data_IF_803500218384
#
_entry.id   IF_803500218384
#
_cell.length_a   1.000
_cell.length_b   1.000
_cell.length_c   1.000
_cell.angle_alpha   90.00
_cell.angle_beta   90.00
_cell.angle_gamma   90.00
#
_symmetry.space_group_name_H-M   'P 1'
#
loop_
_entity.id
_entity.type
_entity.pdbx_description
1 polymer ?
#
# COMPACT_ATOMS: atom_id res chain seq x y z
N UNK A 1 -8.54 12.06 -8.55
CA UNK A 1 -7.56 13.38 -8.27
C UNK A 1 -9.02 14.54 -7.99
N UNK A 2 -8.73 15.07 -6.71
CA UNK A 2 -9.72 15.97 -6.36
C UNK A 2 -9.70 17.55 -6.75
N UNK A 3 -8.46 17.85 -7.31
CA UNK A 3 -8.29 19.43 -7.82
C UNK A 3 -6.53 19.15 -7.96
N UNK A 4 -6.05 20.24 -8.40
CA UNK A 4 -4.65 20.71 -8.64
C UNK A 4 -4.43 21.49 -8.03
N UNK A 5 -3.45 20.55 -7.22
CA UNK A 5 -2.70 21.36 -5.33
C UNK A 5 -1.92 22.57 -6.18
N UNK A 6 -1.24 23.37 -5.14
CA UNK A 6 -0.53 25.50 -5.14
C UNK A 6 0.31 25.06 -6.34
N UNK A 7 1.12 24.31 -7.20
CA UNK A 7 1.62 24.70 -8.22
C UNK A 7 0.84 25.09 -9.31
N UNK A 8 -0.28 24.98 -9.57
CA UNK A 8 -1.59 25.30 -10.74
C UNK A 8 -1.71 26.70 -10.51
N UNK A 9 -1.12 27.29 -11.88
CA UNK A 9 -1.69 28.59 -12.01
C UNK A 9 -3.17 29.50 -11.43
N UNK A 10 -4.36 28.70 -11.78
CA UNK A 10 -5.62 28.86 -11.20
C UNK A 10 -6.04 28.37 -9.86
N UNK A 11 -4.98 27.91 -8.83
CA UNK A 11 -5.22 27.12 -7.89
C UNK A 11 -5.85 28.13 -6.77
N UNK A 12 -6.02 29.35 -6.72
CA UNK A 12 -6.82 29.73 -6.38
C UNK A 12 -8.43 29.75 -6.79
N UNK A 13 -8.65 29.06 -7.28
CA UNK A 13 -10.22 28.41 -8.22
C UNK A 13 -10.56 27.76 -7.57
N UNK A 14 -9.82 27.18 -6.82
CA UNK A 14 -10.13 26.14 -5.99
C UNK A 14 -10.77 26.34 -4.65
N UNK A 15 -12.44 25.99 -4.83
CA UNK A 15 -13.33 26.50 -3.64
C UNK A 15 -13.70 25.17 -3.01
N UNK A 16 -13.84 24.67 -1.68
CA UNK A 16 -14.17 24.12 -0.60
C UNK A 16 -15.40 22.86 -1.15
N UNK A 17 -16.29 23.30 -1.56
CA UNK A 17 -17.68 22.89 -2.40
C UNK A 17 -17.13 22.08 -3.81
N UNK A 18 -16.36 22.94 -4.26
CA UNK A 18 -15.53 21.88 -6.01
C UNK A 18 -15.17 20.50 -5.07
N UNK A 19 -14.16 20.62 -4.14
CA UNK A 19 -13.79 19.73 -3.81
C UNK A 19 -14.21 18.42 -3.09
N UNK A 20 -15.23 18.97 -2.69
CA UNK A 20 -16.15 18.07 -1.86
C UNK A 20 -16.94 17.32 -2.97
N UNK A 21 -17.34 18.13 -3.98
CA UNK A 21 -18.27 17.27 -4.87
C UNK A 21 -17.26 16.60 -6.14
N UNK A 22 -15.99 16.82 -5.80
CA UNK A 22 -15.13 15.76 -6.18
C UNK A 22 -15.19 14.25 -5.51
N UNK A 23 -14.99 14.73 -4.42
CA UNK A 23 -14.39 13.95 -3.44
C UNK A 23 -15.80 12.91 -3.19
N UNK A 24 -17.09 13.31 -3.24
CA UNK A 24 -18.29 13.01 -3.62
C UNK A 24 -18.06 11.29 -4.57
N UNK A 25 -18.00 12.46 -5.51
CA UNK A 25 -17.94 11.64 -7.15
C UNK A 25 -17.02 10.92 -7.20
N UNK A 26 -15.88 10.95 -6.46
CA UNK A 26 -14.27 9.88 -6.38
C UNK A 26 -14.51 9.20 -5.73
N UNK A 27 -15.16 9.33 -4.24
CA UNK A 27 -15.55 7.96 -3.40
C UNK A 27 -16.45 6.77 -4.08
N UNK A 28 -17.72 7.39 -5.01
CA UNK A 28 -18.69 6.30 -5.41
C UNK A 28 -18.06 5.55 -6.51
N UNK A 29 -17.09 6.20 -6.86
CA UNK A 29 -16.22 5.64 -8.35
C UNK A 29 -15.02 4.78 -7.59
N UNK A 30 -14.32 5.05 -6.30
CA UNK A 30 -13.21 4.45 -6.08
C UNK A 30 -13.79 3.20 -5.26
N UNK A 31 -14.89 3.30 -4.96
CA UNK A 31 -15.87 1.67 -3.83
C UNK A 31 -16.10 0.85 -5.26
N UNK A 32 -17.01 0.98 -6.46
CA UNK A 32 -16.56 -0.03 -7.74
C UNK A 32 -15.32 0.27 -8.33
N UNK A 33 -14.58 0.57 -8.26
CA UNK A 33 -13.21 -0.21 -8.89
C UNK A 33 -12.68 -0.65 -7.76
N UNK A 34 -12.99 -0.68 -7.01
CA UNK A 34 -12.09 -1.56 -5.18
C UNK A 34 -13.17 -3.33 -5.34
N UNK A 35 -14.28 -3.20 -5.26
CA UNK A 35 -15.11 -4.35 -5.64
C UNK A 35 -14.61 -5.05 -6.88
N UNK A 36 -14.62 -4.56 -7.99
CA UNK A 36 -14.15 -4.95 -8.88
C UNK A 36 -12.62 -5.42 -8.77
N UNK A 37 -11.97 -4.89 -8.51
CA UNK A 37 -10.20 -5.36 -8.01
C UNK A 37 -10.03 -6.29 -7.44
N UNK A 38 -10.82 -6.12 -6.31
CA UNK A 38 -10.82 -7.57 -5.33
C UNK A 38 -11.53 -8.54 -6.28
N UNK A 39 -11.99 -8.88 -6.93
CA UNK A 39 -12.67 -9.76 -7.89
C UNK A 39 -11.42 -10.71 -8.43
N UNK A 40 -10.69 -9.14 -9.51
CA UNK A 40 -9.85 -9.97 -10.25
C UNK A 40 -8.77 -10.29 -9.81
N UNK A 41 -7.89 -9.39 -8.50
CA UNK A 41 -7.38 -10.27 -7.41
C UNK A 41 -6.98 -11.56 -7.05
N UNK A 42 -8.15 -12.11 -7.28
CA UNK A 42 -8.56 -13.60 -6.71
C UNK A 42 -7.97 -14.29 -7.65
N UNK A 43 -7.83 -14.47 -8.79
CA UNK A 43 -7.47 -15.12 -10.02
C UNK A 43 -5.84 -14.60 -10.39
N UNK A 44 -5.47 -13.62 -9.79
CA UNK A 44 -4.25 -13.11 -10.01
C UNK A 44 -3.15 -13.28 -8.69
N UNK A 45 -3.77 -14.72 -7.80
CA UNK A 45 -3.07 -14.85 -6.54
C UNK A 45 -1.33 -15.50 -7.42
N UNK A 46 -0.28 -15.20 -7.03
CA UNK A 46 0.80 -15.51 -7.15
C UNK A 46 1.91 -14.74 -8.41
N UNK A 47 1.06 -13.92 -8.95
CA UNK A 47 1.83 -13.20 -10.34
C UNK A 47 2.33 -12.38 -9.65
N UNK A 48 2.51 -11.82 -8.61
CA UNK A 48 3.49 -10.71 -7.80
C UNK A 48 4.70 -10.75 -7.72
N UNK A 49 5.84 -10.31 -8.41
CA UNK A 49 6.95 -10.41 -8.00
C UNK A 49 7.63 -9.86 -6.58
N UNK A 50 6.21 -8.95 -6.17
CA UNK A 50 6.38 -8.20 -4.85
C UNK A 50 6.66 -9.25 -3.31
N UNK A 51 5.89 -10.71 -3.60
CA UNK A 51 5.77 -11.48 -2.75
C UNK A 51 7.38 -12.39 -2.01
N UNK A 52 8.15 -11.65 -2.92
CA UNK A 52 9.35 -12.62 -2.72
C UNK A 52 10.67 -11.30 -2.74
N UNK A 53 10.29 -10.05 -2.45
CA UNK A 53 10.73 -8.77 -2.74
C UNK A 53 12.02 -8.46 -1.15
N UNK A 54 11.30 -9.39 -0.12
CA UNK A 54 12.33 -9.10 1.03
C UNK A 54 13.65 -10.38 0.70
N UNK A 55 13.25 -11.12 0.16
CA UNK A 55 14.16 -12.17 0.12
C UNK A 55 15.62 -12.26 -0.15
N UNK A 56 16.44 -10.80 -0.65
CA UNK A 56 17.61 -10.34 -0.89
C UNK A 56 17.74 -8.81 -0.19
N UNK A 57 16.72 -8.36 0.49
CA UNK A 57 16.60 -6.80 0.72
C UNK A 57 17.21 -6.97 1.98
N UNK A 58 17.30 -7.99 3.10
CA UNK A 58 17.67 -7.71 4.31
C UNK A 58 19.34 -7.91 4.34
N UNK A 59 19.78 -6.55 4.44
CA UNK A 59 21.28 -6.55 4.44
C UNK A 59 21.60 -6.48 6.25
N UNK A 60 21.11 -6.77 7.54
CA UNK A 60 21.54 -7.32 8.30
C UNK A 60 21.99 -8.45 8.11
N UNK A 61 23.46 -8.99 9.09
CA UNK A 61 23.63 -9.95 8.88
C UNK A 61 22.68 -10.97 10.03
N UNK A 62 22.59 -12.11 9.49
CA UNK A 62 21.59 -13.35 9.96
C UNK A 62 21.95 -13.41 11.75
N UNK A 63 23.10 -13.21 12.13
CA UNK A 63 23.64 -13.69 13.13
C UNK A 63 23.80 -12.73 14.17
N UNK A 64 23.71 -11.15 13.91
CA UNK A 64 23.75 -10.05 14.70
C UNK A 64 22.20 -9.83 15.11
N UNK A 65 20.60 -10.30 14.14
CA UNK A 65 19.78 -9.87 14.40
C UNK A 65 18.94 -10.38 15.73
N UNK A 66 18.98 -9.14 16.72
CA UNK A 66 18.17 -9.69 17.65
C UNK A 66 17.16 -10.22 17.90
N UNK A 67 17.15 -11.67 19.00
CA UNK A 67 15.68 -12.10 19.01
C UNK A 67 14.12 -11.18 18.58
N UNK A 68 14.07 -10.24 19.82
CA UNK A 68 13.31 -9.49 19.49
C UNK A 68 12.99 -8.69 18.45
N UNK A 69 13.61 -8.39 18.17
CA UNK A 69 13.11 -7.86 16.40
C UNK A 69 12.55 -8.75 15.54
N UNK A 70 13.08 -9.99 15.87
CA UNK A 70 12.74 -10.67 14.45
C UNK A 70 11.12 -11.21 14.89
N UNK A 71 10.92 -11.02 16.37
CA UNK A 71 9.49 -11.10 16.70
C UNK A 71 8.68 -9.82 16.60
N UNK A 72 9.09 -8.77 16.52
CA UNK A 72 8.82 -7.25 16.47
C UNK A 72 8.30 -7.33 15.16
N UNK A 73 9.02 -7.59 13.94
CA UNK A 73 8.80 -7.88 12.85
C UNK A 73 8.55 -8.73 12.15
N UNK A 74 7.65 -9.78 13.10
CA UNK A 74 7.36 -11.34 12.54
C UNK A 74 6.35 -10.89 11.18
N UNK A 75 5.19 -9.95 11.27
CA UNK A 75 4.13 -9.89 10.33
C UNK A 75 5.19 -9.59 8.70
N UNK A 76 6.18 -9.52 8.49
CA UNK A 76 6.97 -9.38 7.74
C UNK A 76 8.43 -10.14 7.34
N UNK A 77 9.02 -10.68 8.55
CA UNK A 77 10.27 -11.71 8.16
C UNK A 77 10.07 -12.91 8.73
N UNK A 78 8.62 -13.73 9.15
CA UNK A 78 8.62 -15.17 9.39
C UNK A 78 8.40 -15.90 7.86
N UNK A 79 8.54 -15.32 7.18
CA UNK A 79 8.31 -15.94 5.25
C UNK A 79 10.34 -16.27 5.08
N UNK A 80 11.23 -16.23 6.09
CA UNK A 80 12.70 -15.59 6.08
C UNK A 80 13.17 -15.95 6.97
N UNK A 81 12.62 -16.15 8.36
CA UNK A 81 13.08 -16.31 10.04
C UNK A 81 11.94 -17.07 10.09
N UNK A 82 12.23 -18.76 10.59
CA UNK A 82 11.21 -19.39 10.92
C UNK A 82 11.44 -18.45 12.72
N UNK A 83 10.42 -17.99 13.22
CA UNK A 83 10.30 -17.20 14.59
C UNK A 83 9.03 -18.57 15.31
N UNK A 84 9.74 -19.29 16.34
CA UNK A 84 9.17 -20.41 16.98
C UNK A 84 7.98 -18.98 18.14
N UNK A 85 6.87 -19.32 18.22
CA UNK A 85 5.80 -18.65 18.99
C UNK A 85 6.40 -18.45 20.24
#
# INVERSE_FOLDING_TARGET
MTDYDCWHPDHDSVTVEMVLDYLQRNTANARRIVRTAVALLKEATGACRCQSALQHAIQTDRAAIPPETLRRLSAILRKYFPIEE
#
